data_IF_767600821628
#
_entry.id   IF_767600821628
#
_cell.length_a   1.000
_cell.length_b   1.000
_cell.length_c   1.000
_cell.angle_alpha   90.00
_cell.angle_beta   90.00
_cell.angle_gamma   90.00
#
_symmetry.space_group_name_H-M   'P 1'
#
loop_
_entity.id
_entity.type
_entity.pdbx_description
1 polymer ?
#
# COMPACT_ATOMS: atom_id res chain seq x y z
N UNK A 1 69.43 5.15 -39.26
CA UNK A 1 69.50 6.38 -38.52
C UNK A 1 67.49 5.97 -38.68
N UNK A 2 66.84 4.92 -38.53
CA UNK A 2 65.58 4.85 -38.50
C UNK A 2 64.55 4.07 -37.59
N UNK A 3 65.45 3.20 -36.30
CA UNK A 3 64.97 2.51 -35.49
C UNK A 3 64.12 3.10 -34.69
N UNK A 4 65.05 3.99 -34.14
CA UNK A 4 64.08 5.15 -32.71
C UNK A 4 62.92 5.65 -33.21
N UNK A 5 62.71 6.50 -34.66
CA UNK A 5 61.57 6.58 -35.05
C UNK A 5 60.24 6.25 -35.13
N UNK A 6 60.35 5.08 -35.67
CA UNK A 6 59.21 3.59 -36.01
C UNK A 6 59.04 3.21 -34.77
N UNK A 7 59.68 2.98 -33.07
CA UNK A 7 59.33 2.54 -31.91
C UNK A 7 58.69 3.84 -31.39
N UNK A 8 59.11 5.20 -31.57
CA UNK A 8 57.77 6.16 -31.44
C UNK A 8 56.64 5.98 -32.14
N UNK A 9 56.66 5.52 -32.64
CA UNK A 9 55.26 5.87 -33.75
C UNK A 9 54.50 4.87 -33.25
N UNK A 10 55.06 3.57 -33.02
CA UNK A 10 54.32 2.40 -32.56
C UNK A 10 53.46 2.63 -31.02
N UNK A 11 54.50 3.33 -30.56
CA UNK A 11 54.61 3.12 -29.05
C UNK A 11 52.92 4.34 -28.91
N UNK A 12 53.12 5.09 -29.76
CA UNK A 12 51.98 6.19 -29.86
C UNK A 12 51.00 5.75 -30.62
N UNK A 13 50.74 4.88 -31.62
CA UNK A 13 49.71 4.39 -31.61
C UNK A 13 49.18 3.33 -31.08
N UNK A 14 49.71 2.16 -29.94
CA UNK A 14 49.30 1.45 -29.14
C UNK A 14 48.75 2.11 -27.98
N UNK A 15 48.68 3.39 -27.49
CA UNK A 15 48.88 4.15 -26.49
C UNK A 15 47.25 5.26 -27.33
N UNK A 16 47.12 5.62 -28.39
CA UNK A 16 46.23 6.18 -28.60
C UNK A 16 44.77 4.98 -29.05
N UNK A 17 45.25 3.48 -29.17
CA UNK A 17 44.24 2.66 -29.63
C UNK A 17 43.64 2.46 -28.09
N UNK A 18 44.35 2.33 -26.94
CA UNK A 18 44.20 1.91 -25.68
C UNK A 18 43.14 2.99 -25.30
N UNK A 19 43.74 4.15 -25.30
CA UNK A 19 42.68 5.39 -24.90
C UNK A 19 41.27 5.37 -25.68
N UNK A 20 41.25 4.79 -26.76
CA UNK A 20 39.81 4.87 -27.12
C UNK A 20 39.35 3.66 -26.68
N UNK A 21 39.73 2.36 -26.64
CA UNK A 21 38.95 1.10 -26.01
C UNK A 21 38.80 1.67 -24.63
N UNK A 22 39.69 2.70 -23.91
CA UNK A 22 38.75 2.74 -22.42
C UNK A 22 37.73 3.21 -22.30
N UNK A 23 37.97 5.15 -23.64
CA UNK A 23 36.37 5.60 -23.84
C UNK A 23 35.29 5.24 -23.98
N UNK A 24 35.39 3.74 -24.62
CA UNK A 24 34.11 3.18 -25.18
C UNK A 24 33.74 2.27 -23.99
N UNK A 25 34.66 1.73 -23.43
CA UNK A 25 34.10 0.81 -21.86
C UNK A 25 33.66 2.38 -20.91
N UNK A 26 34.09 3.13 -20.76
CA UNK A 26 33.88 3.79 -20.30
C UNK A 26 32.30 4.68 -20.21
N UNK A 27 31.87 4.92 -21.56
CA UNK A 27 30.83 5.20 -22.62
C UNK A 27 29.88 3.95 -22.41
N UNK A 28 30.09 2.83 -22.20
CA UNK A 28 28.77 1.87 -22.16
C UNK A 28 28.32 1.73 -20.46
N UNK A 29 29.57 1.59 -19.32
CA UNK A 29 29.32 1.42 -18.24
C UNK A 29 28.20 3.03 -17.25
N UNK A 30 28.77 3.92 -18.41
CA UNK A 30 27.93 5.38 -17.72
C UNK A 30 26.42 4.87 -18.70
N UNK A 31 25.92 4.67 -19.84
CA UNK A 31 25.00 3.93 -20.26
C UNK A 31 24.05 3.22 -19.55
N UNK A 32 24.60 1.94 -19.09
CA UNK A 32 23.93 1.08 -18.56
C UNK A 32 24.12 1.46 -16.90
N UNK A 33 24.78 2.71 -16.19
CA UNK A 33 24.39 3.02 -15.02
C UNK A 33 22.85 3.91 -14.93
N UNK A 34 23.27 4.59 -16.55
CA UNK A 34 22.17 5.94 -16.73
C UNK A 34 21.33 4.86 -16.81
N UNK A 35 20.80 3.77 -17.72
CA UNK A 35 19.81 3.35 -17.68
C UNK A 35 19.22 2.61 -16.57
N UNK A 36 19.69 1.49 -15.60
CA UNK A 36 19.82 1.22 -14.30
C UNK A 36 18.93 2.32 -13.29
N UNK A 37 19.47 3.62 -13.43
CA UNK A 37 18.93 4.41 -12.71
C UNK A 37 17.99 5.21 -12.93
N UNK A 38 16.97 5.24 -14.35
CA UNK A 38 15.99 4.93 -15.06
C UNK A 38 14.82 4.36 -14.59
N UNK A 39 15.58 3.08 -14.59
CA UNK A 39 14.38 1.36 -14.52
C UNK A 39 14.35 1.83 -12.86
N UNK A 40 14.95 2.17 -11.92
CA UNK A 40 14.93 2.52 -10.78
C UNK A 40 14.01 3.59 -10.08
N UNK A 41 14.50 4.62 -10.74
CA UNK A 41 13.24 5.76 -10.60
C UNK A 41 12.00 5.37 -11.32
N UNK A 42 11.79 4.58 -11.98
CA UNK A 42 10.38 4.27 -12.48
C UNK A 42 9.97 3.28 -11.58
N UNK A 43 10.35 2.53 -11.24
CA UNK A 43 9.65 1.48 -9.65
C UNK A 43 9.55 2.32 -8.66
N UNK A 44 10.60 2.80 -8.15
CA UNK A 44 9.84 3.95 -7.24
C UNK A 44 8.38 4.85 -7.13
N UNK A 45 8.17 5.34 -8.55
CA UNK A 45 7.22 6.03 -8.63
C UNK A 45 5.77 4.62 -9.17
N UNK A 46 5.81 3.63 -9.03
CA UNK A 46 4.80 2.14 -9.24
C UNK A 46 4.70 1.81 -7.63
N UNK A 47 5.68 2.01 -6.98
CA UNK A 47 5.40 1.89 -5.56
C UNK A 47 4.86 3.04 -4.73
N UNK A 48 5.32 4.16 -4.73
CA UNK A 48 4.08 5.50 -4.47
C UNK A 48 2.93 4.90 -5.12
N UNK A 49 2.40 4.83 -6.29
CA UNK A 49 1.55 4.95 -7.14
C UNK A 49 0.67 3.92 -6.31
N UNK A 50 0.97 2.71 -6.36
CA UNK A 50 0.65 1.65 -5.61
C UNK A 50 -0.28 1.55 -4.38
N UNK A 51 0.87 2.37 -3.26
CA UNK A 51 0.60 2.71 -1.76
C UNK A 51 -0.50 3.85 -1.90
N UNK A 52 -0.17 4.81 -2.68
CA UNK A 52 -1.16 6.32 -2.96
C UNK A 52 -3.53 5.15 -3.05
N UNK A 53 -3.09 4.29 -4.11
CA UNK A 53 -4.08 3.39 -4.74
C UNK A 53 -4.42 2.75 -3.65
N UNK A 54 -3.72 2.25 -2.63
CA UNK A 54 -4.06 0.95 -1.41
C UNK A 54 -4.67 2.08 -0.72
N UNK A 55 -4.43 3.45 -0.08
CA UNK A 55 -4.78 4.10 0.84
C UNK A 55 -6.05 4.65 0.80
N UNK A 56 -6.34 5.03 -0.87
CA UNK A 56 -7.76 5.41 -0.64
C UNK A 56 -8.61 4.69 -1.16
N UNK A 57 -8.28 3.48 -1.73
CA UNK A 57 -9.27 1.87 -1.58
C UNK A 57 -9.26 1.82 -0.31
N UNK A 58 -8.64 1.73 0.38
CA UNK A 58 -9.17 1.44 1.91
C UNK A 58 -10.22 2.27 2.60
N UNK A 59 -9.93 3.39 2.14
CA UNK A 59 -11.10 4.65 2.55
C UNK A 59 -12.50 4.15 2.25
N UNK A 60 -12.38 4.62 0.78
CA UNK A 60 -13.80 4.24 0.08
C UNK A 60 -14.32 2.95 0.43
N UNK A 61 -13.30 1.59 0.60
CA UNK A 61 -13.78 0.34 1.11
C UNK A 61 -14.58 0.23 2.90
N UNK A 62 -13.86 0.82 3.44
CA UNK A 62 -14.42 1.35 5.01
C UNK A 62 -15.55 2.53 4.71
N UNK A 63 -15.44 3.63 3.81
CA UNK A 63 -16.84 3.73 4.02
C UNK A 63 -18.09 3.35 3.36
N UNK A 64 -17.86 2.17 2.33
CA UNK A 64 -18.87 1.71 1.69
C UNK A 64 -19.31 0.63 2.24
N UNK A 65 -19.00 0.28 3.35
CA UNK A 65 -19.16 -0.87 4.96
C UNK A 65 -20.23 -0.19 5.65
N UNK A 66 -19.60 1.06 5.60
CA UNK A 66 -20.50 1.94 6.54
C UNK A 66 -21.63 1.91 6.50
N UNK A 67 -22.54 0.94 6.94
CA UNK A 67 -24.18 1.14 6.75
C UNK A 67 -24.95 1.66 7.93
N UNK A 68 -25.19 2.74 8.12
CA UNK A 68 -25.69 3.79 9.30
C UNK A 68 -27.28 2.79 9.64
N UNK A 69 -27.46 3.06 10.78
CA UNK A 69 -28.78 2.18 11.66
C UNK A 69 -29.60 3.91 11.38
N UNK A 70 -30.22 4.39 10.67
CA UNK A 70 -31.01 4.93 9.90
C UNK A 70 -32.60 5.21 11.68
N UNK A 71 -32.84 4.01 12.11
CA UNK A 71 -33.59 3.98 12.91
C UNK A 71 -33.09 4.36 14.50
N UNK A 72 -31.98 3.80 14.75
CA UNK A 72 -31.08 4.80 15.83
C UNK A 72 -30.82 6.09 15.70
N UNK A 73 -30.46 6.12 14.39
CA UNK A 73 -29.82 7.95 14.33
C UNK A 73 -31.30 8.51 14.70
N UNK A 74 -32.70 8.22 13.94
CA UNK A 74 -33.75 8.95 14.29
C UNK A 74 -33.80 9.00 15.70
N UNK A 75 -34.26 8.17 16.64
CA UNK A 75 -34.33 7.65 17.82
C UNK A 75 -32.95 8.91 18.89
N UNK A 76 -32.14 8.60 18.71
CA UNK A 76 -31.35 8.61 19.79
C UNK A 76 -30.19 9.45 19.43
N UNK A 77 -30.24 9.77 17.60
CA UNK A 77 -29.19 10.44 17.08
C UNK A 77 -27.55 10.29 17.30
N UNK A 78 -27.65 8.73 17.74
CA UNK A 78 -26.57 8.42 17.32
C UNK A 78 -25.97 7.48 15.94
N UNK A 79 -25.22 7.96 15.08
CA UNK A 79 -24.48 7.42 14.28
C UNK A 79 -23.95 6.24 14.58
N UNK A 80 -24.24 5.17 14.14
CA UNK A 80 -23.70 3.58 14.92
C UNK A 80 -24.28 2.97 12.83
N UNK A 81 -23.51 1.75 12.70
CA UNK A 81 -23.35 1.12 11.93
C UNK A 81 -24.29 -0.37 12.45
N UNK A 82 -25.30 -0.22 11.83
CA UNK A 82 -26.42 -1.00 12.05
C UNK A 82 -25.69 -2.46 12.67
N UNK A 83 -25.17 -3.19 11.56
CA UNK A 83 -24.51 -4.74 11.34
C UNK A 83 -23.36 -4.84 10.76
N UNK A 84 -22.52 -4.88 12.32
CA UNK A 84 -20.85 -5.11 11.68
C UNK A 84 -20.62 -6.30 11.04
N UNK A 85 -21.56 -7.56 10.95
CA UNK A 85 -20.80 -8.57 10.16
C UNK A 85 -21.26 -8.41 8.56
N UNK A 86 -22.79 -7.77 8.39
CA UNK A 86 -23.01 -7.37 7.24
C UNK A 86 -21.96 -6.15 6.37
N UNK A 87 -21.55 -5.23 7.89
CA UNK A 87 -20.40 -4.30 7.08
C UNK A 87 -19.24 -4.50 6.84
N UNK A 88 -18.59 -6.17 7.34
CA UNK A 88 -17.42 -6.88 7.15
C UNK A 88 -17.85 -7.49 5.88
N UNK A 89 -18.49 -7.98 5.49
CA UNK A 89 -18.94 -8.82 3.97
C UNK A 89 -18.72 -7.72 3.01
N UNK A 90 -19.61 -5.98 3.09
CA UNK A 90 -19.36 -5.26 2.31
C UNK A 90 -18.41 -4.90 1.97
N UNK A 91 -17.28 -4.76 3.24
CA UNK A 91 -16.15 -4.35 2.88
C UNK A 91 -15.07 -4.95 2.48
N UNK A 92 -15.13 -6.50 2.27
CA UNK A 92 -14.48 -7.06 1.61
C UNK A 92 -14.92 -7.53 0.35
N UNK A 93 -15.92 -7.23 -0.23
CA UNK A 93 -16.59 -7.31 -1.48
C UNK A 93 -16.32 -5.97 -2.27
N UNK A 94 -16.38 -4.52 -1.17
CA UNK A 94 -16.01 -3.12 -1.71
C UNK A 94 -14.40 -3.31 -2.39
N UNK A 95 -13.23 -3.68 -0.77
CA UNK A 95 -12.06 -4.06 -1.42
C UNK A 95 -11.78 -4.61 -2.60
N UNK A 96 -12.01 -5.60 -2.89
CA UNK A 96 -11.63 -6.57 -4.38
C UNK A 96 -12.00 -5.98 -5.51
N UNK A 97 -13.37 -4.90 -5.53
CA UNK A 97 -13.60 -4.04 -6.45
C UNK A 97 -12.77 -2.93 -6.86
N UNK A 98 -12.81 -2.67 -5.55
CA UNK A 98 -11.66 -1.31 -5.61
C UNK A 98 -10.20 -1.25 -5.95
N UNK A 99 -9.95 -2.48 -5.64
CA UNK A 99 -8.40 -3.31 -5.54
C UNK A 99 -8.38 -3.67 -7.28
N UNK A 100 -9.44 -3.61 -7.88
CA UNK A 100 -9.13 -4.97 -9.11
C UNK A 100 -8.93 -6.34 -8.75
N UNK A 101 -9.21 -6.89 -7.88
CA UNK A 101 -9.05 -8.16 -7.92
C UNK A 101 -9.80 -9.43 -7.89
N UNK A 102 -9.40 -10.63 -8.15
CA UNK A 102 -10.12 -11.58 -8.68
C UNK A 102 -11.04 -12.14 -7.47
N UNK A 103 -11.97 -13.13 -7.91
CA UNK A 103 -12.30 -14.08 -6.53
C UNK A 103 -11.13 -14.56 -5.89
N UNK A 104 -10.14 -14.94 -5.67
CA UNK A 104 -9.07 -15.40 -5.36
C UNK A 104 -8.01 -14.31 -4.80
N UNK A 105 -8.88 -13.33 -4.73
CA UNK A 105 -8.22 -11.90 -3.55
C UNK A 105 -6.68 -11.69 -4.43
N UNK A 106 -6.56 -12.32 -6.11
CA UNK A 106 -5.20 -11.80 -6.23
C UNK A 106 -5.56 -10.89 -7.44
N UNK A 107 -4.23 -10.15 -7.74
CA UNK A 107 -4.06 -8.92 -8.77
C UNK A 107 -3.86 -9.48 -9.95
N UNK A 108 -5.22 -9.64 -10.99
CA UNK A 108 -4.72 -9.76 -12.61
C UNK A 108 -3.40 -8.98 -13.27
N UNK A 109 -3.33 -7.89 -12.89
CA UNK A 109 -2.47 -7.16 -13.18
C UNK A 109 -0.91 -7.43 -12.92
N UNK A 110 -0.63 -8.23 -11.82
CA UNK A 110 0.53 -9.24 -11.44
C UNK A 110 0.99 -7.44 -10.98
N UNK A 111 1.47 -6.37 -10.52
CA UNK A 111 1.73 -5.53 -9.46
C UNK A 111 1.70 -5.91 -8.39
N UNK A 112 0.58 -7.02 -7.67
CA UNK A 112 0.30 -7.12 -6.47
C UNK A 112 0.67 -8.83 -6.87
N UNK A 113 2.26 -9.70 -5.87
CA UNK A 113 2.52 -10.42 -6.49
C UNK A 113 2.00 -11.55 -5.76
N UNK A 114 0.98 -11.42 -4.48
CA UNK A 114 0.42 -12.27 -3.41
C UNK A 114 -0.91 -11.90 -3.58
N UNK A 115 -2.27 -13.18 -3.09
CA UNK A 115 -3.42 -12.98 -2.79
C UNK A 115 -3.10 -11.77 -1.53
N UNK A 116 -4.51 -10.90 -2.12
CA UNK A 116 -4.56 -9.60 -0.70
C UNK A 116 -5.47 -10.23 0.32
N UNK A 117 -4.66 -10.00 1.69
CA UNK A 117 -5.21 -10.69 2.70
C UNK A 117 -6.22 -9.66 3.61
N UNK A 118 -6.98 -9.48 4.04
CA UNK A 118 -7.75 -8.65 5.28
C UNK A 118 -7.42 -9.09 6.83
N UNK A 119 -6.00 -8.71 7.30
CA UNK A 119 -5.29 -9.01 8.82
C UNK A 119 -6.34 -8.39 9.56
N UNK A 120 -7.12 -7.22 9.80
CA UNK A 120 -8.11 -7.17 10.54
C UNK A 120 -9.15 -5.92 9.86
N UNK A 121 -10.40 -5.83 10.36
CA UNK A 121 -11.26 -5.22 10.14
C UNK A 121 -12.13 -4.64 11.94
N UNK A 122 -12.52 -3.67 11.82
CA UNK A 122 -13.15 -3.58 13.28
C UNK A 122 -13.79 -1.81 12.62
N UNK A 123 -15.23 -2.59 13.32
CA UNK A 123 -16.02 -1.39 13.69
C UNK A 123 -16.35 -0.80 15.14
N UNK A 124 -15.71 0.39 14.98
CA UNK A 124 -16.17 1.16 16.35
C UNK A 124 -17.61 1.61 16.25
N UNK A 125 -18.40 1.75 17.35
CA UNK A 125 -19.68 1.98 17.61
C UNK A 125 -19.86 3.08 18.54
N UNK A 126 -20.06 4.35 18.48
CA UNK A 126 -20.11 5.03 19.52
C UNK A 126 -21.46 5.62 20.03
N UNK A 127 -22.07 5.00 20.62
CA UNK A 127 -23.64 5.45 21.99
C UNK A 127 -22.92 6.12 23.42
N UNK A 128 -22.94 7.99 23.15
CA UNK A 128 -22.58 8.83 24.63
C UNK A 128 -21.12 8.51 24.52
N UNK A 129 -20.89 8.02 25.46
CA UNK A 129 -19.54 7.87 26.71
C UNK A 129 -19.17 6.40 25.91
N UNK A 130 -19.84 5.60 25.33
CA UNK A 130 -19.38 4.28 25.54
C UNK A 130 -19.17 3.82 23.94
N UNK A 131 -17.83 3.40 23.45
CA UNK A 131 -17.33 2.63 22.46
C UNK A 131 -17.59 1.24 22.26
N UNK A 132 -18.43 0.56 21.79
CA UNK A 132 -18.92 -0.94 21.29
C UNK A 132 -17.69 -1.13 20.21
N UNK A 133 -17.04 -2.39 20.34
CA UNK A 133 -15.75 -2.43 19.43
C UNK A 133 -16.44 -3.53 18.95
N UNK A 134 -16.19 -4.18 17.65
CA UNK A 134 -16.17 -5.49 16.89
C UNK A 134 -15.35 -5.33 15.82
N UNK A 135 -14.37 -6.77 16.29
CA UNK A 135 -13.24 -7.51 15.49
C UNK A 135 -13.32 -8.17 14.52
N UNK A 136 -13.27 -8.59 13.38
CA UNK A 136 -12.96 -9.22 12.61
C UNK A 136 -11.84 -9.56 12.06
N UNK A 137 -10.95 -10.75 11.57
CA UNK A 137 -9.87 -11.09 10.86
C UNK A 137 -9.20 -11.92 11.23
N UNK A 138 -8.11 -12.67 10.48
CA UNK A 138 -7.70 -13.71 11.16
C UNK A 138 -7.10 -14.02 12.17
N UNK A 139 -8.17 -14.67 12.80
CA UNK A 139 -8.12 -15.11 14.83
C UNK A 139 -8.32 -14.01 15.89
N UNK A 140 -8.77 -13.12 15.14
CA UNK A 140 -9.62 -11.53 16.14
C UNK A 140 -10.58 -11.19 16.01
N UNK A 141 -11.33 -11.87 15.94
CA UNK A 141 -12.72 -12.22 16.57
C UNK A 141 -13.43 -11.86 17.34
N UNK A 142 -13.53 -10.68 18.18
CA UNK A 142 -14.16 -10.08 19.33
C UNK A 142 -14.80 -9.07 19.42
N UNK A 143 -15.60 -8.64 20.21
CA UNK A 143 -16.65 -7.96 20.58
C UNK A 143 -15.97 -7.46 22.00
N UNK A 144 -16.19 -5.80 22.39
CA UNK A 144 -15.78 -5.26 23.86
C UNK A 144 -16.49 -4.08 23.36
N UNK A 145 -16.52 -3.42 24.56
CA UNK A 145 -16.94 -2.17 25.42
C UNK A 145 -16.10 -1.23 25.65
N UNK A 146 -15.60 -0.28 25.43
CA UNK A 146 -14.63 0.81 25.94
C UNK A 146 -15.58 1.94 26.08
N UNK A 147 -14.50 2.99 26.97
CA UNK A 147 -14.71 4.28 26.86
C UNK A 147 -14.60 5.52 26.25
N UNK A 148 -15.27 6.18 25.30
CA UNK A 148 -14.37 6.79 24.43
C UNK A 148 -13.91 7.74 24.97
N UNK A 149 -12.83 8.08 24.13
CA UNK A 149 -11.13 8.74 24.33
C UNK A 149 -10.74 8.38 25.32
N UNK A 150 -10.56 6.92 25.82
CA UNK A 150 -9.45 5.62 26.13
C UNK A 150 -9.73 4.53 24.88
N UNK A 151 -10.68 4.34 24.20
CA UNK A 151 -10.64 3.91 23.13
C UNK A 151 -9.74 3.71 22.11
N UNK A 152 -8.56 2.95 21.46
CA UNK A 152 -7.71 3.74 20.42
C UNK A 152 -7.70 2.11 19.47
N UNK A 153 -7.64 2.97 18.33
CA UNK A 153 -7.19 1.65 16.87
C UNK A 153 -6.02 1.01 17.14
N UNK A 154 -5.46 0.39 16.43
CA UNK A 154 -4.29 -0.31 16.52
C UNK A 154 -2.98 0.37 15.86
N UNK A 155 -3.77 1.23 14.84
CA UNK A 155 -2.69 2.76 14.62
C UNK A 155 -2.49 3.52 15.29
N UNK A 156 -3.02 3.54 16.81
CA UNK A 156 -2.52 4.28 17.94
C UNK A 156 -3.77 5.56 17.99
N UNK A 157 -4.47 5.68 17.03
CA UNK A 157 -5.49 6.84 16.38
C UNK A 157 -6.78 6.71 17.91
N UNK A 158 -7.16 7.61 18.59
CA UNK A 158 -7.88 7.87 19.51
C UNK A 158 -9.53 7.87 18.61
N UNK A 159 -10.42 6.87 19.51
CA UNK A 159 -11.64 6.52 18.84
C UNK A 159 -11.94 7.99 19.49
N UNK A 160 -12.75 8.98 18.18
CA UNK A 160 -13.60 10.43 18.90
C UNK A 160 -15.25 9.71 18.39
N UNK A 161 -15.68 9.33 17.63
CA UNK A 161 -16.44 9.24 16.66
C UNK A 161 -16.57 7.63 16.14
N UNK A 162 -18.15 7.37 15.61
CA UNK A 162 -18.22 5.92 14.91
C UNK A 162 -17.33 5.80 13.86
N UNK A 163 -16.33 4.66 13.94
CA UNK A 163 -15.72 4.22 12.84
C UNK A 163 -14.99 3.28 12.52
N UNK A 164 -14.68 3.06 11.59
CA UNK A 164 -14.14 1.79 10.64
C UNK A 164 -12.86 1.84 10.76
N UNK A 165 -12.44 1.06 11.03
CA UNK A 165 -10.65 0.49 10.84
C UNK A 165 -10.30 -0.44 10.17
N UNK A 166 -9.78 -0.35 9.19
CA UNK A 166 -9.42 -1.80 8.22
C UNK A 166 -7.54 -2.21 8.14
N UNK A 167 -6.98 -2.87 7.96
CA UNK A 167 -5.77 -3.11 7.93
C UNK A 167 -5.46 -4.77 7.02
N UNK A 168 -5.07 -4.48 5.74
CA UNK A 168 -4.43 -5.48 4.69
C UNK A 168 -3.27 -5.79 4.80
N UNK A 169 -2.81 -7.13 4.05
CA UNK A 169 -1.36 -7.55 3.61
C UNK A 169 -1.17 -7.73 2.08
N UNK A 170 -0.24 -7.71 1.96
CA UNK A 170 -0.06 -7.92 0.47
C UNK A 170 1.65 -7.85 0.06
N UNK A 171 2.06 -9.01 -1.02
CA UNK A 171 3.81 -8.81 -1.45
C UNK A 171 3.58 -8.18 -2.83
N UNK A 172 4.90 -7.25 -3.31
CA UNK A 172 4.65 -6.53 -4.13
C UNK A 172 6.39 -7.01 -4.88
N UNK A 173 6.17 -7.12 -6.36
CA UNK A 173 7.36 -7.93 -6.98
C UNK A 173 8.20 -6.31 -7.18
N UNK A 174 9.48 -6.67 -6.94
CA UNK A 174 10.56 -5.28 -7.40
C UNK A 174 11.08 -6.04 -8.63
N UNK A 175 11.88 -5.11 -9.12
CA UNK A 175 13.11 -5.54 -9.86
C UNK A 175 13.62 -6.42 -9.65
N UNK A 176 14.49 -7.27 -10.41
CA UNK A 176 15.44 -8.67 -10.45
C UNK A 176 14.91 -9.67 -9.43
N UNK A 177 13.51 -10.09 -9.21
CA UNK A 177 13.10 -10.45 -8.64
C UNK A 177 13.04 -10.61 -7.05
N UNK A 178 12.89 -9.46 -6.45
CA UNK A 178 12.89 -8.83 -4.87
C UNK A 178 11.89 -8.45 -4.66
N UNK A 179 10.97 -9.88 -3.78
CA UNK A 179 9.70 -9.78 -3.47
C UNK A 179 9.65 -8.49 -1.94
N UNK A 180 8.61 -7.59 -1.66
CA UNK A 180 8.85 -6.84 -0.56
C UNK A 180 7.12 -6.77 -0.03
N UNK A 181 6.74 -7.37 1.31
CA UNK A 181 6.23 -6.88 1.87
C UNK A 181 5.61 -5.63 1.98
N UNK A 182 4.20 -5.79 2.13
CA UNK A 182 3.72 -4.63 2.00
C UNK A 182 2.40 -4.51 3.30
N UNK A 183 2.18 -4.20 3.60
CA UNK A 183 1.19 -3.70 4.67
C UNK A 183 0.54 -2.45 4.91
N UNK A 184 -0.69 -2.04 4.88
CA UNK A 184 -1.61 -1.45 4.68
C UNK A 184 -2.75 -1.49 5.40
N UNK A 185 -3.13 0.22 6.59
CA UNK A 185 -4.08 0.56 7.50
C UNK A 185 -4.68 1.62 7.24
N UNK A 186 -5.85 1.61 7.48
CA UNK A 186 -7.12 2.88 7.34
C UNK A 186 -7.99 3.03 8.32
N UNK A 187 -8.29 3.68 9.57
CA UNK A 187 -9.36 4.46 10.33
C UNK A 187 -9.89 5.21 9.28
N UNK A 188 -11.31 5.78 9.62
CA UNK A 188 -12.36 6.36 8.02
C UNK A 188 -13.54 6.45 9.75
N UNK A 189 -13.76 7.78 9.63
CA UNK A 189 -14.44 8.60 10.60
C UNK A 189 -16.10 8.32 9.98
N UNK A 190 -17.19 8.66 10.81
CA UNK A 190 -18.34 8.61 10.38
C UNK A 190 -18.85 9.74 11.00
N UNK A 191 -18.31 11.01 10.08
CA UNK A 191 -18.66 12.48 10.62
C UNK A 191 -19.97 13.02 10.61
N UNK A 192 -20.93 13.29 11.07
CA UNK A 192 -22.00 14.28 11.01
C UNK A 192 -21.73 15.61 10.48
N UNK A 193 -22.28 15.38 9.14
CA UNK A 193 -22.17 17.07 8.48
C UNK A 193 -23.35 17.79 9.41
N UNK A 194 -22.67 19.00 10.50
CA UNK A 194 -23.36 19.60 10.71
C UNK A 194 -23.77 21.05 9.45
#
# INVERSE_FOLDING_TARGET
>A
QNVYGQKLIMIRWITKKRQGELATFTMVYVLLFLVATVAFALQIREYISLKTHTEDTLAASNLASAVIDIQEYGINHNLVIKDPEQAYSIYQEALKINMGLNDQWEDPTGLISSPVRVEQYIVYNVRGSEVEVTSFGEGLNYSATETLGSATSPNGQVIESTSVYSRISYQVDGYFGVTVPAEKDKLVDIVKNN
#
